data_IF_839061688989
#
_entry.id   IF_839061688989
#
_cell.length_a   1.000
_cell.length_b   1.000
_cell.length_c   1.000
_cell.angle_alpha   90.00
_cell.angle_beta   90.00
_cell.angle_gamma   90.00
#
_symmetry.space_group_name_H-M   'P 1'
#
loop_
_entity.id
_entity.type
_entity.pdbx_description
1 polymer ?
#
# COMPACT_ATOMS: atom_id res chain seq x y z
N UNK A 1 18.98 -9.01 -16.93
CA UNK A 1 18.63 -7.98 -16.85
C UNK A 1 17.52 -7.68 -18.24
N UNK A 2 16.69 -6.89 -17.46
CA UNK A 2 15.60 -6.30 -18.14
C UNK A 2 15.59 -5.92 -19.71
N UNK A 3 15.27 -5.75 -20.67
CA UNK A 3 15.54 -5.03 -21.99
C UNK A 3 15.36 -3.82 -21.45
N UNK A 4 15.49 -2.84 -22.16
CA UNK A 4 14.97 -1.39 -22.44
C UNK A 4 13.43 -1.12 -22.72
N UNK A 5 13.24 -2.32 -23.65
CA UNK A 5 11.56 -2.08 -24.06
C UNK A 5 10.92 -2.71 -22.41
N UNK A 6 11.23 -3.44 -22.27
CA UNK A 6 10.31 -4.06 -20.77
C UNK A 6 10.33 -2.92 -19.57
N UNK A 7 11.46 -2.15 -19.71
CA UNK A 7 11.79 -1.28 -18.64
C UNK A 7 10.77 0.33 -19.03
N UNK A 8 10.55 0.43 -20.11
CA UNK A 8 9.74 1.61 -20.48
C UNK A 8 8.40 0.98 -20.81
N UNK A 9 7.64 -0.14 -20.86
CA UNK A 9 6.37 -0.94 -20.90
C UNK A 9 6.46 -0.80 -19.25
N UNK A 10 7.17 -1.64 -18.14
CA UNK A 10 6.70 -1.11 -17.02
C UNK A 10 6.13 -0.26 -16.40
N UNK A 11 7.52 1.10 -16.62
CA UNK A 11 7.30 2.33 -16.30
C UNK A 11 5.51 3.03 -16.91
N UNK A 12 5.52 2.41 -17.93
CA UNK A 12 4.10 3.14 -18.45
C UNK A 12 3.34 2.62 -17.57
N UNK A 13 2.44 1.26 -17.40
CA UNK A 13 1.90 0.38 -16.91
C UNK A 13 2.01 1.00 -15.02
N UNK A 14 3.44 0.92 -14.53
CA UNK A 14 3.27 1.54 -13.20
C UNK A 14 3.05 3.12 -12.92
N UNK A 15 3.25 4.11 -14.13
CA UNK A 15 2.41 5.33 -14.05
C UNK A 15 0.52 5.31 -14.20
N UNK A 16 -0.03 4.38 -15.15
CA UNK A 16 -1.13 4.09 -15.62
C UNK A 16 -1.77 3.47 -14.43
N UNK A 17 -1.68 2.42 -13.65
CA UNK A 17 -2.22 1.67 -12.79
C UNK A 17 -1.72 1.78 -11.35
N UNK A 18 -0.45 2.89 -10.92
CA UNK A 18 -0.23 2.20 -9.73
C UNK A 18 -0.13 4.14 -9.24
N UNK A 19 -0.64 3.79 -7.70
CA UNK A 19 -0.35 5.46 -7.35
C UNK A 19 0.17 4.89 -5.96
N UNK A 20 1.58 5.98 -6.08
CA UNK A 20 2.49 5.66 -4.49
C UNK A 20 2.02 7.03 -3.45
N UNK A 21 1.42 6.43 -2.80
CA UNK A 21 0.90 6.90 -1.20
C UNK A 21 1.96 6.85 -0.40
N UNK A 22 2.57 8.33 0.13
CA UNK A 22 3.71 8.48 0.73
C UNK A 22 3.35 8.97 2.02
N UNK A 23 3.13 7.97 3.03
CA UNK A 23 2.52 8.24 4.30
C UNK A 23 3.98 8.24 5.64
N UNK A 24 3.92 9.21 6.08
CA UNK A 24 4.79 9.83 7.25
C UNK A 24 4.25 9.14 8.56
N UNK A 25 4.81 8.31 9.31
CA UNK A 25 4.35 7.74 11.00
C UNK A 25 5.65 8.18 11.68
N UNK A 26 5.35 8.55 12.73
CA UNK A 26 6.19 9.14 13.92
C UNK A 26 6.83 7.67 14.66
N UNK A 27 7.90 7.73 14.71
CA UNK A 27 8.69 7.17 15.64
C UNK A 27 8.13 6.87 17.04
N UNK A 28 7.74 7.68 17.10
CA UNK A 28 7.22 7.78 18.92
C UNK A 28 5.89 7.50 19.34
N UNK A 29 4.69 7.96 18.59
CA UNK A 29 3.38 7.92 18.58
C UNK A 29 2.53 6.35 17.83
N UNK A 30 3.40 6.31 16.24
CA UNK A 30 3.45 5.13 15.51
C UNK A 30 4.36 4.05 15.84
N UNK A 31 5.17 3.90 16.73
CA UNK A 31 5.83 2.75 16.72
C UNK A 31 5.43 1.72 16.42
N UNK A 32 4.16 1.34 17.54
CA UNK A 32 3.33 0.13 16.95
C UNK A 32 2.78 -0.48 16.15
N UNK A 33 2.61 0.72 15.14
CA UNK A 33 2.39 0.41 13.41
C UNK A 33 3.51 0.26 12.83
N UNK A 34 4.66 0.92 12.86
CA UNK A 34 6.18 0.40 12.65
C UNK A 34 6.29 -1.10 12.91
N UNK A 35 6.16 -1.20 14.00
CA UNK A 35 6.51 -2.60 14.57
C UNK A 35 5.56 -3.62 13.73
N UNK A 36 3.98 -3.44 13.55
CA UNK A 36 3.22 -4.15 12.81
C UNK A 36 3.59 -4.45 11.32
N UNK A 37 4.10 -3.23 10.62
CA UNK A 37 4.50 -3.14 8.68
C UNK A 37 6.00 -3.75 9.23
N UNK A 38 6.95 -3.82 10.14
CA UNK A 38 7.97 -5.01 9.73
C UNK A 38 8.06 -5.89 9.98
N UNK A 39 6.68 -5.96 11.36
CA UNK A 39 6.58 -7.47 11.17
C UNK A 39 5.77 -8.80 10.16
N UNK A 40 4.90 -7.86 9.01
CA UNK A 40 4.20 -8.69 8.03
C UNK A 40 4.81 -8.69 6.92
N UNK A 41 5.19 -9.70 5.89
CA UNK A 41 5.80 -10.00 5.11
C UNK A 41 5.17 -9.18 3.96
N UNK A 42 4.41 -8.23 3.59
CA UNK A 42 3.96 -7.60 2.96
C UNK A 42 3.47 -5.89 3.04
N UNK A 43 3.70 -5.31 3.42
CA UNK A 43 3.33 -3.73 4.43
C UNK A 43 2.35 -3.27 3.47
N UNK A 44 2.61 -3.29 1.92
CA UNK A 44 1.33 -2.78 1.00
C UNK A 44 0.19 -3.69 0.63
N UNK A 45 0.26 -4.74 0.96
CA UNK A 45 -0.54 -6.23 0.92
C UNK A 45 -1.63 -5.63 2.12
N UNK A 46 -1.08 -5.52 3.40
CA UNK A 46 -1.46 -5.70 4.64
C UNK A 46 -2.41 -4.45 4.73
N UNK A 47 -1.78 -3.21 4.48
CA UNK A 47 -2.41 -2.13 4.35
C UNK A 47 -3.72 -1.79 3.44
N UNK A 48 -3.90 -2.81 2.25
CA UNK A 48 -4.70 -2.70 1.43
C UNK A 48 -6.15 -3.65 1.96
N UNK A 49 -5.32 -4.51 2.35
CA UNK A 49 -6.66 -5.55 3.23
C UNK A 49 -7.25 -4.84 4.12
N UNK A 50 -6.60 -3.89 5.61
CA UNK A 50 -7.17 -3.24 6.24
C UNK A 50 -8.26 -2.36 5.38
N UNK A 51 -8.27 -1.66 4.80
CA UNK A 51 -8.78 -0.37 3.89
C UNK A 51 -9.85 -1.00 2.86
N UNK A 52 -9.85 -2.63 3.10
CA UNK A 52 -10.50 -3.24 1.89
C UNK A 52 -12.18 -3.51 2.98
N UNK A 53 -11.02 -4.26 3.99
CA UNK A 53 -12.14 -4.53 4.95
C UNK A 53 -12.93 -3.10 5.75
N UNK A 54 -12.25 -2.17 5.94
CA UNK A 54 -12.78 -0.94 6.40
C UNK A 54 -14.03 -0.27 5.45
N UNK A 55 -13.82 -0.20 4.50
CA UNK A 55 -14.55 0.30 3.15
C UNK A 55 -15.81 -1.10 3.40
N UNK A 56 -15.33 -2.07 3.21
CA UNK A 56 -17.08 -3.37 3.70
C UNK A 56 -17.52 -2.70 4.83
N UNK A 57 -16.94 -2.71 6.28
CA UNK A 57 -17.21 -2.10 6.96
C UNK A 57 -18.29 -1.36 7.36
N UNK A 58 -17.49 0.06 6.55
CA UNK A 58 -18.20 1.07 5.99
C UNK A 58 -19.92 1.07 5.48
N UNK A 59 -19.21 0.38 4.20
CA UNK A 59 -20.76 -0.15 2.87
C UNK A 59 -21.53 -1.13 3.88
N UNK A 60 -21.50 -1.62 5.51
CA UNK A 60 -22.68 -2.13 6.14
C UNK A 60 -23.42 -1.28 6.70
N UNK A 61 -22.25 -0.35 7.24
CA UNK A 61 -23.01 0.16 8.11
C UNK A 61 -23.65 1.51 7.87
N UNK A 62 -23.73 1.96 6.20
CA UNK A 62 -25.11 3.04 5.94
C UNK A 62 -24.99 4.06 6.09
N UNK A 63 -23.50 4.76 5.23
CA UNK A 63 -23.65 6.52 5.15
C UNK A 63 -23.87 6.32 3.61
#
# INVERSE_FOLDING_TARGET
MATKAQIKASNKYDKENTKSVLLKLNKKTDADIIEMLDAVPSKMGYIKDLIRQDIEAQKKTGI
#
